data_IF_194066574253
#
_entry.id   IF_194066574253
#
_cell.length_a   1.000
_cell.length_b   1.000
_cell.length_c   1.000
_cell.angle_alpha   90.00
_cell.angle_beta   90.00
_cell.angle_gamma   90.00
#
_symmetry.space_group_name_H-M   'P 1'
#
loop_
_entity.id
_entity.type
_entity.pdbx_description
1 polymer ?
#
# COMPACT_ATOMS: atom_id res chain seq x y z
N UNK A 1 -27.48 6.11 -12.41
CA UNK A 1 -26.69 5.74 -10.76
C UNK A 1 -27.72 6.20 -9.85
N UNK A 2 -28.63 7.05 -10.08
CA UNK A 2 -29.55 6.99 -8.64
C UNK A 2 -30.31 6.12 -8.29
N UNK A 3 -30.64 5.33 -9.17
CA UNK A 3 -31.73 4.25 -9.35
C UNK A 3 -31.09 3.37 -8.67
N UNK A 4 -29.68 2.67 -8.73
CA UNK A 4 -29.00 1.93 -7.93
C UNK A 4 -29.19 2.05 -7.04
N UNK A 5 -28.83 3.29 -6.46
CA UNK A 5 -28.40 3.32 -4.76
C UNK A 5 -29.97 3.33 -4.13
N UNK A 6 -31.25 3.74 -5.06
CA UNK A 6 -32.36 3.49 -3.94
C UNK A 6 -32.96 1.90 -4.03
N UNK A 7 -32.45 1.12 -5.16
CA UNK A 7 -32.63 -0.03 -4.92
C UNK A 7 -31.81 -1.33 -3.69
N UNK A 8 -30.41 -0.91 -4.11
CA UNK A 8 -29.56 -1.14 -2.53
C UNK A 8 -30.03 -1.04 -1.32
N UNK A 9 -30.91 -0.10 -0.93
CA UNK A 9 -31.99 0.44 0.34
C UNK A 9 -32.37 -0.07 0.38
N UNK A 10 -34.08 -0.85 -0.57
CA UNK A 10 -34.93 -1.18 -0.34
C UNK A 10 -34.29 -2.75 0.02
N UNK A 11 -33.58 -3.41 -0.40
CA UNK A 11 -32.99 -4.82 -0.23
C UNK A 11 -32.54 -4.96 1.47
N UNK A 12 -32.36 -3.74 1.59
CA UNK A 12 -32.03 -3.73 3.07
C UNK A 12 -33.42 -3.81 4.27
N UNK A 13 -34.74 -3.78 3.87
CA UNK A 13 -35.67 -4.46 4.62
C UNK A 13 -35.49 -5.37 5.75
N UNK A 14 -34.79 -6.62 4.72
CA UNK A 14 -34.61 -7.91 5.38
C UNK A 14 -33.55 -8.35 6.73
N UNK A 15 -33.27 -7.00 7.24
CA UNK A 15 -32.69 -6.95 8.31
C UNK A 15 -32.91 -6.63 9.45
N UNK A 16 -33.73 -5.94 9.62
CA UNK A 16 -34.93 -5.90 10.64
C UNK A 16 -34.67 -4.25 11.34
N UNK A 17 -34.15 -3.57 10.85
CA UNK A 17 -33.90 -2.22 11.17
C UNK A 17 -35.27 -1.39 10.83
N UNK A 18 -35.86 -0.61 11.89
CA UNK A 18 -37.19 0.03 11.87
C UNK A 18 -36.95 0.82 10.31
N UNK A 19 -38.35 1.32 9.61
CA UNK A 19 -38.32 1.78 8.50
C UNK A 19 -38.35 3.36 8.35
N UNK A 20 -37.04 4.21 8.07
CA UNK A 20 -36.81 5.21 8.21
C UNK A 20 -38.10 5.90 7.09
N UNK A 21 -38.76 6.71 8.24
CA UNK A 21 -39.70 7.46 7.05
C UNK A 21 -39.07 8.24 5.52
N UNK A 22 -39.63 7.99 4.43
CA UNK A 22 -39.46 8.89 2.92
C UNK A 22 -39.01 10.22 3.35
N UNK A 23 -39.18 11.09 4.01
CA UNK A 23 -38.60 12.37 4.41
C UNK A 23 -37.71 12.69 5.01
N UNK A 24 -37.56 11.62 6.14
CA UNK A 24 -35.57 11.90 6.51
C UNK A 24 -34.90 11.43 5.55
N UNK A 25 -35.42 10.24 5.03
CA UNK A 25 -33.89 9.57 4.05
C UNK A 25 -34.06 11.42 2.58
N UNK A 26 -34.70 11.31 2.05
CA UNK A 26 -35.00 12.56 1.22
C UNK A 26 -34.46 13.63 1.55
N UNK A 27 -34.22 13.84 3.19
CA UNK A 27 -33.56 15.19 3.38
C UNK A 27 -31.57 14.14 4.07
N UNK A 28 -31.84 13.51 4.03
CA UNK A 28 -30.32 12.77 4.35
C UNK A 28 -29.48 13.38 2.63
N UNK A 29 -30.15 12.28 1.59
CA UNK A 29 -29.48 12.65 0.06
C UNK A 29 -29.28 14.10 -0.24
N UNK A 30 -30.66 14.82 0.35
CA UNK A 30 -30.67 16.22 -0.46
C UNK A 30 -29.53 17.17 0.32
N UNK A 31 -29.04 16.48 1.59
CA UNK A 31 -27.95 17.27 2.35
C UNK A 31 -26.67 17.57 2.19
N UNK A 32 -26.37 16.57 0.91
CA UNK A 32 -24.54 16.56 0.39
C UNK A 32 -24.47 16.75 -1.07
N UNK A 33 -25.48 17.56 -1.68
CA UNK A 33 -25.49 17.93 -2.81
C UNK A 33 -24.51 18.85 -2.70
N UNK A 34 -22.65 18.80 -2.93
CA UNK A 34 -22.01 19.87 -2.71
C UNK A 34 -21.89 20.61 -3.92
N UNK A 35 -21.39 21.80 -4.28
CA UNK A 35 -20.51 22.58 -5.35
C UNK A 35 -19.13 22.24 -5.61
N UNK A 36 -18.70 21.73 -6.67
CA UNK A 36 -17.48 21.78 -6.64
C UNK A 36 -16.50 22.39 -5.49
N UNK A 37 -16.52 23.82 -5.72
CA UNK A 37 -15.65 24.09 -4.43
C UNK A 37 -15.75 23.76 -3.25
N UNK A 38 -17.25 23.56 -2.58
CA UNK A 38 -17.37 23.01 -1.38
C UNK A 38 -16.87 21.46 -1.52
N UNK A 39 -17.20 21.00 -1.88
CA UNK A 39 -16.55 19.47 -2.16
C UNK A 39 -15.13 19.43 -1.89
N UNK A 40 -14.41 20.32 -2.91
CA UNK A 40 -12.99 20.51 -2.60
C UNK A 40 -12.56 21.18 -0.83
N UNK A 41 -13.26 21.94 -0.59
CA UNK A 41 -13.16 22.14 0.69
C UNK A 41 -13.05 21.34 1.61
N UNK A 42 -14.31 20.69 1.75
CA UNK A 42 -14.66 19.45 2.62
C UNK A 42 -13.60 18.53 2.33
N UNK A 43 -13.20 17.81 1.29
CA UNK A 43 -12.00 16.82 1.12
C UNK A 43 -10.97 17.57 1.84
N UNK A 44 -10.21 18.90 1.80
CA UNK A 44 -9.04 19.15 2.43
C UNK A 44 -9.23 18.80 4.16
N UNK A 45 -10.50 18.77 4.51
CA UNK A 45 -10.48 18.78 6.22
C UNK A 45 -10.98 17.31 6.69
N UNK A 46 -10.82 15.98 5.40
CA UNK A 46 -10.31 14.49 6.09
C UNK A 46 -9.04 14.38 6.45
N UNK A 47 -9.27 13.09 7.41
CA UNK A 47 -8.00 12.56 7.54
C UNK A 47 -7.72 11.91 7.09
N UNK A 48 -6.01 12.43 6.10
CA UNK A 48 -5.92 11.34 5.66
C UNK A 48 -5.01 10.12 6.13
N UNK A 49 -5.08 9.12 5.19
CA UNK A 49 -3.98 8.07 5.93
C UNK A 49 -2.46 8.35 5.71
N UNK A 50 -2.06 7.53 6.24
CA UNK A 50 -0.28 7.47 5.67
C UNK A 50 -0.78 6.41 4.13
N UNK A 51 -0.19 6.86 3.30
CA UNK A 51 0.65 5.79 2.28
C UNK A 51 2.09 5.56 2.04
N UNK A 52 2.46 3.88 2.47
CA UNK A 52 3.93 3.80 2.28
C UNK A 52 3.86 2.60 0.55
N UNK A 53 4.86 2.89 -0.04
CA UNK A 53 5.25 1.10 -0.94
C UNK A 53 6.29 1.29 -0.82
N UNK A 54 6.20 -0.17 -1.33
CA UNK A 54 7.73 -1.12 -1.32
C UNK A 54 7.71 -1.79 -2.80
N UNK A 55 9.00 -2.16 -3.13
CA UNK A 55 8.71 -2.99 -4.36
C UNK A 55 10.05 -4.26 -3.63
N UNK A 56 9.19 -5.56 -3.88
CA UNK A 56 10.37 -7.07 -3.98
C UNK A 56 10.75 -7.12 -4.99
N UNK A 57 12.02 -6.75 -5.46
CA UNK A 57 12.77 -7.50 -6.81
C UNK A 57 13.41 -8.55 -6.57
N UNK A 58 13.29 -9.42 -6.96
CA UNK A 58 13.58 -10.98 -7.01
C UNK A 58 14.55 -11.39 -8.25
N UNK A 59 15.46 -12.02 -7.71
CA UNK A 59 16.57 -12.71 -8.36
C UNK A 59 16.13 -14.38 -9.24
N UNK A 60 17.13 -14.38 -9.83
CA UNK A 60 16.62 -15.83 -10.60
C UNK A 60 16.64 -16.96 -9.62
N UNK A 61 17.45 -17.15 -8.35
CA UNK A 61 17.48 -17.88 -7.04
C UNK A 61 16.31 -17.93 -6.38
N UNK A 62 15.02 -17.28 -6.53
CA UNK A 62 14.32 -17.04 -5.87
C UNK A 62 14.21 -16.06 -4.64
N UNK A 63 14.87 -15.31 -4.65
CA UNK A 63 15.46 -14.38 -3.22
C UNK A 63 15.16 -13.17 -3.68
N UNK A 64 14.59 -12.37 -2.84
CA UNK A 64 14.36 -10.95 -2.99
C UNK A 64 15.14 -10.01 -2.35
N UNK A 65 15.23 -8.84 -2.82
CA UNK A 65 16.14 -7.70 -2.59
C UNK A 65 15.41 -7.28 -1.21
N UNK A 66 16.28 -7.05 0.12
CA UNK A 66 16.16 -6.63 1.01
C UNK A 66 17.11 -5.01 1.61
N UNK A 67 16.75 -4.08 2.09
CA UNK A 67 17.85 -3.24 2.56
C UNK A 67 17.97 -3.06 4.19
N UNK A 68 18.79 -2.58 4.57
CA UNK A 68 18.69 -2.09 6.09
C UNK A 68 19.16 -0.33 6.11
N UNK A 69 18.39 0.39 6.86
CA UNK A 69 18.58 1.72 7.15
C UNK A 69 18.92 1.35 8.39
N UNK A 70 19.68 2.43 8.79
CA UNK A 70 20.63 3.07 10.09
C UNK A 70 19.59 2.89 10.96
N UNK A 71 18.90 3.45 10.85
CA UNK A 71 17.81 3.86 12.21
C UNK A 71 16.89 3.06 12.09
N UNK A 72 16.88 1.63 11.63
CA UNK A 72 16.27 0.73 11.63
C UNK A 72 16.75 -0.92 12.24
N UNK A 73 16.15 -1.42 12.88
CA UNK A 73 16.80 -2.67 14.01
C UNK A 73 16.01 -3.81 12.45
N UNK A 74 15.50 -3.58 11.60
CA UNK A 74 15.22 -4.46 11.20
C UNK A 74 15.05 -4.05 9.35
N UNK A 75 15.19 -5.44 8.52
CA UNK A 75 15.38 -5.04 7.22
C UNK A 75 13.69 -4.70 6.62
N UNK A 76 13.96 -4.08 5.48
CA UNK A 76 12.42 -4.17 4.47
C UNK A 76 13.25 -4.05 3.06
N UNK A 77 11.79 -4.09 2.14
CA UNK A 77 12.27 -4.00 0.92
C UNK A 77 12.63 -2.52 0.49
N UNK A 78 13.26 -2.54 -0.57
CA UNK A 78 13.12 -0.75 -1.00
C UNK A 78 12.00 -0.36 -0.91
N UNK A 79 11.87 0.58 -0.32
CA UNK A 79 10.15 1.21 0.13
C UNK A 79 10.64 2.91 1.02
N UNK A 80 9.32 3.33 0.70
CA UNK A 80 9.36 4.81 1.24
C UNK A 80 7.84 5.25 1.17
N UNK A 81 7.70 6.69 1.87
CA UNK A 81 6.27 7.15 1.32
C UNK A 81 5.66 7.86 0.50
N UNK A 82 4.61 7.33 -0.42
CA UNK A 82 3.82 8.33 -1.57
C UNK A 82 3.74 9.49 -0.94
N UNK A 83 4.91 10.53 -1.61
CA UNK A 83 4.60 11.84 -2.18
C UNK A 83 3.15 12.74 -2.81
N UNK A 84 2.84 13.83 -2.27
CA UNK A 84 2.17 14.36 -2.86
C UNK A 84 2.08 14.49 -4.73
N UNK A 85 1.15 14.17 -5.28
CA UNK A 85 1.10 14.22 -6.59
C UNK A 85 1.77 13.30 -7.36
N UNK A 86 2.19 11.62 -6.16
CA UNK A 86 2.79 10.52 -6.58
C UNK A 86 2.16 9.54 -6.98
N UNK A 87 2.15 8.73 -7.66
CA UNK A 87 1.73 7.44 -7.48
C UNK A 87 2.06 5.97 -6.75
N UNK A 88 1.89 5.14 -5.80
CA UNK A 88 2.42 4.19 -5.27
C UNK A 88 3.67 3.62 -5.95
N UNK A 89 3.34 2.91 -7.20
CA UNK A 89 3.89 2.65 -8.33
C UNK A 89 5.48 3.82 -8.41
N UNK A 90 5.13 5.10 -8.61
CA UNK A 90 6.11 5.61 -8.98
C UNK A 90 7.11 6.21 -7.77
N UNK A 91 6.08 5.63 -6.62
CA UNK A 91 7.29 6.22 -5.33
C UNK A 91 8.34 4.93 -4.86
N UNK A 92 7.64 3.86 -5.55
CA UNK A 92 8.69 2.43 -5.38
C UNK A 92 9.86 2.61 -6.09
N UNK A 93 9.10 3.15 -7.36
CA UNK A 93 10.51 3.11 -8.16
C UNK A 93 11.63 4.43 -8.05
N UNK A 94 11.52 5.15 -7.83
CA UNK A 94 12.46 6.55 -6.87
C UNK A 94 12.63 5.85 -5.88
N UNK A 95 12.34 5.10 -4.84
CA UNK A 95 12.92 4.87 -3.90
C UNK A 95 13.84 3.67 -3.94
N UNK A 96 13.49 2.81 -4.95
CA UNK A 96 14.37 1.95 -4.96
C UNK A 96 15.76 2.61 -5.75
N UNK A 97 16.02 3.38 -6.66
CA UNK A 97 16.92 4.03 -7.11
C UNK A 97 17.37 4.90 -6.06
N UNK A 98 16.99 5.02 -4.87
CA UNK A 98 17.53 6.65 -3.96
C UNK A 98 18.29 5.45 -3.11
N UNK A 99 17.72 4.04 -2.59
CA UNK A 99 17.86 3.78 -1.44
C UNK A 99 18.82 2.02 -1.94
N UNK A 100 18.89 1.64 -3.55
CA UNK A 100 19.54 0.87 -4.44
C UNK A 100 20.68 1.49 -5.56
N UNK A 101 20.45 2.32 -6.03
CA UNK A 101 21.29 2.19 -7.10
C UNK A 101 20.72 1.43 -8.72
N UNK A 102 19.57 0.73 -8.12
CA UNK A 102 19.00 0.43 -9.26
C UNK A 102 18.09 0.90 -10.20
N UNK A 103 17.70 1.07 -11.52
CA UNK A 103 16.63 1.79 -12.27
C UNK A 103 15.53 0.21 -13.05
N UNK A 104 14.46 0.98 -12.29
CA UNK A 104 13.43 -0.60 -12.51
C UNK A 104 12.40 0.12 -13.57
N UNK A 105 12.02 -1.09 -14.96
CA UNK A 105 11.35 -0.53 -15.99
C UNK A 105 10.05 -0.58 -15.31
N UNK A 106 9.07 0.42 -15.33
CA UNK A 106 7.52 0.71 -15.05
C UNK A 106 6.89 -0.38 -15.93
N UNK A 107 6.72 -0.79 -16.81
CA UNK A 107 5.99 -1.84 -17.35
C UNK A 107 6.11 -2.87 -16.49
N UNK A 108 6.94 -3.55 -16.18
CA UNK A 108 6.96 -4.88 -15.05
C UNK A 108 6.76 -4.65 -13.72
N UNK A 109 6.71 -3.91 -13.04
CA UNK A 109 6.53 -3.54 -11.88
C UNK A 109 4.86 -3.87 -11.59
N UNK A 110 4.55 -5.32 -10.73
CA UNK A 110 3.08 -5.41 -10.81
C UNK A 110 2.58 -5.44 -9.38
N UNK A 111 1.83 -5.52 -8.94
CA UNK A 111 1.03 -5.12 -7.68
C UNK A 111 1.45 -6.58 -6.84
N UNK A 112 1.90 -6.82 -5.78
CA UNK A 112 2.05 -7.44 -5.04
C UNK A 112 1.05 -8.02 -3.61
N UNK A 113 0.56 -6.71 -3.29
CA UNK A 113 -0.71 -6.74 -2.06
C UNK A 113 -0.68 -5.59 -1.83
N UNK A 114 -1.67 -5.17 -0.89
CA UNK A 114 -1.63 -3.67 -0.03
C UNK A 114 -2.61 -4.21 0.85
N UNK A 115 -1.69 -3.71 2.27
CA UNK A 115 -2.03 -3.90 2.93
C UNK A 115 -2.55 -3.04 4.17
N UNK A 116 -3.61 -3.32 4.86
CA UNK A 116 -4.05 -1.81 5.63
C UNK A 116 -3.43 -2.07 7.26
N UNK A 117 -2.98 -1.17 8.14
CA UNK A 117 -2.42 -1.65 9.18
C UNK A 117 -3.26 -0.42 10.27
N UNK A 118 -4.14 -0.34 11.42
CA UNK A 118 -4.23 0.49 12.10
C UNK A 118 -2.95 1.09 13.06
N UNK A 119 -3.32 2.32 12.89
CA UNK A 119 -2.40 3.36 14.03
C UNK A 119 -2.29 3.20 15.60
N UNK A 120 -1.05 3.02 16.01
CA UNK A 120 -1.27 2.54 17.37
C UNK A 120 -1.03 3.85 18.08
N UNK A 121 -0.68 4.43 19.46
CA UNK A 121 -0.07 4.84 20.38
C UNK A 121 -0.21 5.90 19.58
N UNK A 122 -0.94 7.06 18.85
CA UNK A 122 -0.95 8.15 18.19
C UNK A 122 -0.59 8.42 16.32
N UNK A 123 -0.35 7.31 15.73
CA UNK A 123 -0.03 6.52 15.10
C UNK A 123 -0.71 6.93 13.73
N UNK A 124 -0.53 7.27 12.69
CA UNK A 124 -1.42 7.26 11.96
C UNK A 124 -1.85 5.85 11.37
N UNK A 125 -3.08 5.52 11.09
CA UNK A 125 -3.38 4.27 10.03
C UNK A 125 -2.23 4.42 8.68
N UNK A 126 -2.37 3.21 8.27
CA UNK A 126 -1.18 3.04 6.82
C UNK A 126 -1.88 2.40 6.13
N UNK A 127 -1.80 2.46 4.37
CA UNK A 127 -1.77 1.64 3.35
C UNK A 127 -0.26 1.40 3.19
N UNK A 128 0.09 -0.22 3.24
CA UNK A 128 1.83 -0.06 1.97
C UNK A 128 1.27 -1.33 1.28
N UNK A 129 1.54 -0.06 0.07
CA UNK A 129 1.61 -1.06 -0.82
C UNK A 129 2.52 -1.89 -1.67
N UNK A 130 2.75 -3.04 -1.28
CA UNK A 130 3.48 -3.91 -2.47
C UNK A 130 3.44 -3.83 -3.83
N UNK A 131 4.85 -3.83 -4.19
CA UNK A 131 5.08 -4.44 -5.65
C UNK A 131 6.19 -5.10 -5.56
N UNK A 132 6.04 -5.93 -6.87
CA UNK A 132 7.09 -6.88 -7.55
C UNK A 132 7.32 -7.10 -8.65
N UNK A 133 8.70 -7.03 -9.12
CA UNK A 133 9.26 -7.18 -10.07
C UNK A 133 10.57 -8.19 -10.07
N UNK A 134 10.91 -8.54 -11.63
CA UNK A 134 12.08 -9.15 -11.61
C UNK A 134 13.38 -8.45 -11.84
N UNK A 135 14.97 -8.70 -11.04
CA UNK A 135 15.70 -7.99 -11.62
C UNK A 135 16.20 -8.11 -12.73
N UNK A 136 16.12 -8.95 -13.99
CA UNK A 136 15.99 -9.06 -14.93
C UNK A 136 15.45 -7.81 -16.18
N UNK A 137 14.48 -7.02 -14.87
CA UNK A 137 13.98 -5.89 -15.44
C UNK A 137 14.11 -4.82 -15.11
N UNK A 138 15.87 -4.77 -14.26
CA UNK A 138 15.77 -3.52 -13.78
C UNK A 138 17.23 -3.24 -14.56
N UNK A 139 18.39 -2.15 -14.16
CA UNK A 139 19.42 -1.37 -14.86
C UNK A 139 20.52 -1.02 -13.97
N UNK A 140 21.45 -0.91 -13.95
CA UNK A 140 22.33 -0.53 -13.25
C UNK A 140 23.27 -1.51 -12.25
N UNK A 141 23.98 -0.90 -11.44
CA UNK A 141 24.52 -2.18 -10.55
C UNK A 141 23.70 -1.55 -9.22
N UNK A 142 23.86 -2.45 -7.83
CA UNK A 142 23.21 -2.01 -6.60
C UNK A 142 24.25 -1.80 -5.93
N UNK A 143 24.47 -0.43 -5.79
CA UNK A 143 25.14 0.22 -4.46
C UNK A 143 24.47 0.85 -3.55
N UNK A 144 24.85 1.29 -2.47
CA UNK A 144 24.55 2.10 -1.26
C UNK A 144 24.47 3.76 -1.69
N UNK A 145 23.78 4.34 -2.58
CA UNK A 145 23.87 5.31 -2.59
C UNK A 145 24.15 7.12 -2.33
N UNK A 146 22.78 6.69 -0.97
CA UNK A 146 22.93 7.51 -0.10
C UNK A 146 23.14 7.15 1.27
N UNK A 147 23.39 7.53 2.59
CA UNK A 147 23.83 7.76 4.17
C UNK A 147 22.60 6.82 4.68
N UNK A 148 21.23 7.04 4.36
CA UNK A 148 20.16 6.48 5.19
C UNK A 148 20.72 4.44 4.83
N UNK A 149 20.60 3.79 3.69
CA UNK A 149 21.22 2.56 3.64
C UNK A 149 22.08 2.19 4.10
N UNK A 150 22.26 1.27 5.21
CA UNK A 150 23.83 0.56 5.81
C UNK A 150 24.08 -0.45 5.00
N UNK A 151 22.96 -1.16 4.58
CA UNK A 151 23.27 -2.61 4.18
C UNK A 151 22.22 -3.29 2.51
N UNK A 152 22.65 -3.69 2.06
CA UNK A 152 21.43 -4.58 1.23
C UNK A 152 21.88 -5.68 1.06
N UNK A 153 21.05 -6.76 0.59
CA UNK A 153 20.99 -8.18 0.78
C UNK A 153 20.41 -9.01 -0.09
N UNK A 154 20.45 -9.96 -0.48
CA UNK A 154 19.23 -10.86 -1.12
C UNK A 154 19.01 -11.92 0.10
N UNK A 155 17.61 -12.49 0.06
CA UNK A 155 16.97 -12.97 1.16
C UNK A 155 16.12 -14.22 0.63
N UNK A 156 16.35 -15.14 0.78
CA UNK A 156 15.29 -16.16 1.04
C UNK A 156 13.98 -15.89 1.41
N UNK A 157 12.78 -16.23 0.29
CA UNK A 157 11.30 -15.31 0.29
C UNK A 157 10.61 -16.31 2.00
N UNK A 158 11.50 -17.62 2.78
CA UNK A 158 10.73 -18.05 3.52
C UNK A 158 11.49 -17.00 5.13
N UNK A 159 12.55 -16.27 4.81
CA UNK A 159 13.58 -15.37 5.91
C UNK A 159 12.91 -14.00 5.78
N UNK A 160 11.89 -13.65 5.03
CA UNK A 160 11.34 -12.16 4.94
C UNK A 160 10.88 -11.60 6.02
N UNK A 161 10.04 -12.40 6.62
CA UNK A 161 9.27 -12.43 8.08
C UNK A 161 10.14 -12.06 8.97
N UNK A 162 11.00 -13.31 9.36
CA UNK A 162 12.22 -13.03 10.07
C UNK A 162 12.83 -11.71 10.61
N UNK A 163 13.70 -11.51 9.36
CA UNK A 163 14.55 -10.87 8.89
C UNK A 163 13.99 -9.19 8.91
N UNK A 164 12.78 -8.79 8.84
CA UNK A 164 11.67 -7.77 9.28
C UNK A 164 10.91 -7.49 10.48
N UNK A 165 11.71 -8.32 11.55
CA UNK A 165 11.19 -8.45 12.93
C UNK A 165 9.66 -8.52 13.02
N UNK A 166 9.41 -9.44 12.40
CA UNK A 166 8.25 -10.36 12.86
C UNK A 166 6.90 -9.35 12.28
N UNK A 167 7.41 -8.29 11.28
CA UNK A 167 6.06 -7.00 11.16
C UNK A 167 5.44 -7.87 10.12
N UNK A 168 3.69 -7.61 10.67
CA UNK A 168 2.77 -8.60 9.88
C UNK A 168 2.68 -8.37 8.63
N UNK A 169 2.89 -6.67 7.98
CA UNK A 169 2.85 -6.39 6.65
C UNK A 169 4.14 -7.50 6.02
N UNK A 170 5.01 -7.85 6.40
CA UNK A 170 6.14 -8.37 6.02
C UNK A 170 5.86 -9.93 5.99
N UNK A 171 5.17 -10.78 6.81
CA UNK A 171 4.35 -11.74 6.84
C UNK A 171 3.75 -12.30 5.46
N UNK A 172 2.53 -11.33 5.66
CA UNK A 172 1.44 -11.07 4.28
C UNK A 172 2.56 -10.80 3.34
N UNK A 173 3.61 -10.33 3.11
CA UNK A 173 4.07 -9.84 1.61
C UNK A 173 4.52 -11.52 1.30
N UNK A 174 5.71 -12.09 2.66
CA UNK A 174 6.30 -13.73 2.32
C UNK A 174 5.42 -14.51 2.06
N UNK A 175 4.29 -14.50 2.52
CA UNK A 175 3.09 -15.35 2.17
C UNK A 175 2.37 -15.36 0.66
N UNK A 176 2.33 -14.14 0.29
CA UNK A 176 1.91 -13.35 -0.97
C UNK A 176 3.25 -14.26 -2.43
N UNK A 177 4.10 -14.04 -1.65
CA UNK A 177 5.61 -14.61 -2.80
C UNK A 177 5.24 -15.90 -2.77
N UNK A 178 5.16 -16.66 -1.82
CA UNK A 178 5.45 -18.17 -1.12
C UNK A 178 4.11 -18.74 -1.93
N UNK A 179 3.02 -18.51 -1.89
CA UNK A 179 1.81 -18.75 -2.02
C UNK A 179 1.24 -18.53 -3.88
N UNK A 180 2.21 -17.79 -4.08
CA UNK A 180 1.34 -16.97 -5.67
C UNK A 180 0.14 -16.61 -5.45
N UNK A 181 -0.31 -15.82 -4.13
CA UNK A 181 -1.48 -15.92 -3.80
C UNK A 181 -2.01 -14.53 -4.78
N UNK A 182 -3.53 -14.57 -4.82
CA UNK A 182 -4.11 -13.48 -5.57
C UNK A 182 -5.09 -12.74 -4.84
N UNK A 183 -4.68 -12.53 -3.79
CA UNK A 183 -5.46 -11.53 -2.58
C UNK A 183 -4.66 -10.72 -2.29
N UNK A 184 -4.82 -9.46 -3.10
CA UNK A 184 -4.31 -8.07 -3.14
C UNK A 184 -4.48 -7.50 -2.47
N UNK A 185 -5.77 -7.74 -1.14
CA UNK A 185 -5.76 -6.95 0.04
C UNK A 185 -6.05 -7.62 1.06
N UNK A 186 -5.24 -7.15 2.47
CA UNK A 186 -5.23 -7.81 3.60
C UNK A 186 -5.53 -6.76 4.80
N UNK A 187 -6.42 -7.24 5.88
CA UNK A 187 -5.80 -6.40 6.79
C UNK A 187 -5.04 -6.93 8.51
N UNK A 188 -4.32 -6.05 8.38
CA UNK A 188 -3.24 -6.24 9.38
C UNK A 188 -3.17 -5.87 10.45
#
# INVERSE_FOLDING_TARGET
MAQLIARAVWDREVAGLSPVTPTSFLSLIMARVFTKTENQAWSKTLTGKMCSACLAIINEDNEVLMVKAGYKDHWTFPSGIVEEGESPKSAVIRETLEETGLIVSDEYVKPLAIIYTTGKDGDRDRFNVGFATQLKYTSGNIVIPNVEIEKVMWVAFDKVAELSGGKRSYEEFQRTLLENNSDLYVEA
#
